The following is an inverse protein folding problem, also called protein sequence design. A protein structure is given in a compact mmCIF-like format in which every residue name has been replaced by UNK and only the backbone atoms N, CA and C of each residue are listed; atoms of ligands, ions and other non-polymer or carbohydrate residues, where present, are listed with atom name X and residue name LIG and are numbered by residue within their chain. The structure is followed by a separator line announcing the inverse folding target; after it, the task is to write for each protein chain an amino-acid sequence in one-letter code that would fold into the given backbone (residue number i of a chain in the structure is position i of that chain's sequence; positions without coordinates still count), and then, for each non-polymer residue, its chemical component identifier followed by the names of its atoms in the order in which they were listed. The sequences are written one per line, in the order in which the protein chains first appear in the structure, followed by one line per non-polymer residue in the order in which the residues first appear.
data_IF_587511186288
#
_entry.id   IF_587511186288
#
_cell.length_a   1.000
_cell.length_b   1.000
_cell.length_c   1.000
_cell.angle_alpha   90.00
_cell.angle_beta   90.00
_cell.angle_gamma   90.00
#
_symmetry.space_group_name_H-M   'P 1'
#
loop_
_entity.id
_entity.type
_entity.pdbx_description
1 polymer ?
#
# COMPACT_ATOMS: atom_id res chain seq x y z
N UNK A 1 5.91 8.81 28.45
CA UNK A 1 5.21 9.16 26.59
C UNK A 1 6.11 10.23 26.48
N UNK A 2 6.87 9.45 26.09
CA UNK A 2 7.86 10.77 25.65
C UNK A 2 7.72 11.37 24.44
N UNK A 3 8.01 12.96 24.27
CA UNK A 3 7.85 13.87 23.62
C UNK A 3 8.29 13.60 22.33
N UNK A 4 8.28 13.11 21.13
CA UNK A 4 8.81 12.71 19.99
C UNK A 4 8.20 13.73 19.32
N UNK A 5 7.97 14.90 19.49
CA UNK A 5 7.75 16.23 19.04
C UNK A 5 8.84 17.28 19.50
N UNK A 6 10.02 16.58 20.00
CA UNK A 6 11.06 17.25 20.16
C UNK A 6 12.25 17.10 19.07
N UNK A 7 12.13 15.95 18.52
CA UNK A 7 13.19 15.69 16.95
C UNK A 7 12.02 15.92 15.65
N UNK A 8 12.36 17.41 15.49
CA UNK A 8 12.52 17.75 14.18
C UNK A 8 13.30 16.97 12.80
N UNK A 9 12.55 15.89 12.86
CA UNK A 9 12.81 14.85 11.58
C UNK A 9 12.93 15.69 10.05
N UNK A 10 13.76 16.48 9.39
CA UNK A 10 13.84 17.75 8.26
C UNK A 10 14.03 16.15 7.15
N UNK A 11 13.09 16.68 6.30
CA UNK A 11 13.37 15.87 4.88
C UNK A 11 12.91 16.71 3.79
N UNK A 12 13.73 17.13 2.91
CA UNK A 12 13.62 18.52 1.67
C UNK A 12 13.64 17.47 0.51
N UNK A 13 12.55 16.86 0.46
CA UNK A 13 12.63 16.18 -1.64
C UNK A 13 12.35 17.22 -2.50
N UNK A 14 12.24 18.39 -2.24
CA UNK A 14 11.64 19.01 -3.34
C UNK A 14 13.98 20.11 -3.75
N UNK A 15 14.28 20.03 -2.61
CA UNK A 15 15.72 20.89 -2.63
C UNK A 15 17.08 19.76 -2.90
N UNK A 16 16.36 18.73 -2.30
CA UNK A 16 17.92 17.57 -2.00
C UNK A 16 17.75 16.95 -3.05
N UNK A 17 19.23 16.93 -3.41
CA UNK A 17 19.73 16.37 -4.48
C UNK A 17 18.81 14.70 -4.64
N UNK A 18 18.93 14.19 -5.92
CA UNK A 18 18.62 12.87 -6.07
C UNK A 18 19.85 11.58 -5.21
N UNK A 19 19.05 10.96 -4.29
CA UNK A 19 20.05 9.59 -4.02
C UNK A 19 20.03 8.44 -5.02
N UNK A 20 20.99 7.47 -4.56
CA UNK A 20 20.53 6.09 -5.48
C UNK A 20 19.95 5.24 -4.32
N UNK A 21 19.01 4.62 -4.24
CA UNK A 21 18.03 3.77 -3.53
C UNK A 21 18.74 2.95 -2.64
N UNK A 22 19.64 1.97 -3.46
CA UNK A 22 20.40 0.72 -3.38
C UNK A 22 21.24 0.97 -2.75
N UNK A 23 22.08 1.96 -2.43
CA UNK A 23 23.32 2.78 -1.47
C UNK A 23 22.49 2.82 -0.38
N UNK A 24 20.92 3.71 -0.08
CA UNK A 24 20.46 3.99 1.08
C UNK A 24 19.87 2.46 1.73
N UNK A 25 18.93 1.93 1.03
CA UNK A 25 18.46 0.30 1.49
C UNK A 25 19.30 -0.71 1.59
N UNK A 26 20.82 -0.50 1.13
CA UNK A 26 22.24 -1.46 2.15
C UNK A 26 22.37 -0.71 3.06
N UNK A 27 22.28 0.19 3.81
CA UNK A 27 22.56 1.35 4.85
C UNK A 27 21.54 0.53 5.76
N UNK A 28 20.37 0.88 5.62
CA UNK A 28 19.02 0.57 5.83
C UNK A 28 18.96 -0.77 6.41
N UNK A 29 19.51 -1.58 5.48
CA UNK A 29 19.48 -3.44 5.76
C UNK A 29 20.76 -3.66 6.87
N UNK A 30 21.88 -2.72 6.87
CA UNK A 30 22.81 -3.03 7.90
C UNK A 30 22.56 -2.43 9.02
N UNK A 31 22.16 -1.58 9.32
CA UNK A 31 21.63 -0.73 10.70
C UNK A 31 20.46 -2.20 11.18
N UNK A 32 19.79 -2.64 10.22
CA UNK A 32 18.25 -3.00 10.88
C UNK A 32 19.12 -4.75 11.44
N UNK A 33 20.33 -5.08 10.63
CA UNK A 33 21.07 -6.22 11.09
C UNK A 33 21.97 -6.23 12.53
N UNK A 34 22.16 -4.95 12.61
CA UNK A 34 23.18 -4.52 13.44
C UNK A 34 22.21 -3.92 15.08
N UNK A 35 21.25 -3.86 14.57
CA UNK A 35 19.82 -3.32 15.79
C UNK A 35 19.36 -4.77 16.15
N UNK A 36 19.15 -4.15 17.59
CA UNK A 36 18.63 -5.47 18.51
C UNK A 36 17.19 -5.40 18.94
N UNK A 37 16.62 -3.96 17.93
CA UNK A 37 14.98 -3.95 18.00
C UNK A 37 14.79 -4.72 17.09
N UNK A 38 13.61 -5.85 17.74
CA UNK A 38 12.83 -6.60 16.88
C UNK A 38 12.00 -5.76 16.14
N UNK A 39 11.94 -6.28 14.80
CA UNK A 39 10.85 -5.61 13.79
C UNK A 39 9.77 -6.20 13.98
N UNK A 40 8.65 -5.16 14.07
CA UNK A 40 7.24 -5.32 13.60
C UNK A 40 7.23 -5.98 13.31
N UNK A 41 7.29 -7.14 13.52
CA UNK A 41 6.43 -8.69 12.96
C UNK A 41 5.01 -9.04 13.28
N UNK A 42 4.44 -9.62 11.95
CA UNK A 42 3.26 -10.04 12.52
C UNK A 42 2.67 -9.87 13.48
N UNK A 43 3.55 -10.99 14.80
CA UNK A 43 3.13 -10.34 16.15
C UNK A 43 2.80 -9.12 16.90
N UNK A 44 3.18 -8.04 16.60
CA UNK A 44 3.26 -6.94 16.82
C UNK A 44 1.61 -6.44 16.00
N UNK A 45 1.15 -6.80 15.16
CA UNK A 45 0.08 -6.61 14.26
C UNK A 45 -1.04 -7.76 15.06
N UNK A 46 -1.72 -7.45 15.94
CA UNK A 46 -2.56 -7.96 16.63
C UNK A 46 -3.67 -7.86 15.57
N UNK A 47 -3.20 -8.93 14.33
CA UNK A 47 -4.61 -9.31 13.67
C UNK A 47 -5.51 -10.10 14.24
N UNK A 48 -6.64 -9.61 14.67
CA UNK A 48 -7.79 -9.32 15.00
C UNK A 48 -8.15 -11.45 14.06
N UNK A 49 -7.97 -12.85 15.02
CA UNK A 49 -8.06 -13.49 14.34
C UNK A 49 -9.65 -13.72 13.53
N UNK A 50 -9.91 -13.29 12.24
CA UNK A 50 -11.11 -13.14 11.59
C UNK A 50 -11.62 -14.65 11.35
N UNK A 51 -12.18 -15.00 12.72
CA UNK A 51 -12.75 -16.10 12.35
C UNK A 51 -14.19 -16.61 11.20
N UNK A 52 -13.47 -16.69 9.92
CA UNK A 52 -14.17 -17.02 8.79
C UNK A 52 -15.22 -17.86 8.95
N UNK A 53 -16.70 -17.69 8.46
CA UNK A 53 -18.14 -18.15 8.18
C UNK A 53 -18.47 -18.32 10.20
N UNK A 54 -17.94 -17.34 10.88
CA UNK A 54 -18.71 -17.68 12.03
C UNK A 54 -20.27 -17.54 12.52
N UNK A 55 -21.24 -16.81 11.57
CA UNK A 55 -22.52 -16.83 11.30
C UNK A 55 -22.83 -17.87 10.54
N UNK A 56 -21.87 -18.97 9.68
CA UNK A 56 -22.33 -20.05 9.13
C UNK A 56 -21.47 -21.56 8.85
N UNK A 57 -22.23 -22.01 10.51
CA UNK A 57 -21.57 -23.49 10.51
C UNK A 57 -21.24 -24.46 9.09
N UNK A 58 -22.62 -23.96 8.55
CA UNK A 58 -22.01 -25.60 7.09
C UNK A 58 -20.72 -24.65 6.57
N UNK A 59 -20.85 -23.55 6.55
CA UNK A 59 -19.45 -23.45 5.77
C UNK A 59 -17.82 -23.55 6.57
N UNK A 60 -17.89 -23.23 7.57
CA UNK A 60 -16.92 -23.64 8.69
C UNK A 60 -16.52 -24.73 8.70
N UNK A 61 -17.78 -26.06 8.52
CA UNK A 61 -17.32 -27.13 8.19
C UNK A 61 -16.60 -27.86 7.23
N UNK A 62 -17.39 -26.99 5.88
CA UNK A 62 -16.30 -27.37 4.62
C UNK A 62 -14.90 -26.63 4.81
N UNK A 63 -14.38 -25.81 5.19
CA UNK A 63 -13.44 -24.80 5.12
C UNK A 63 -12.77 -26.13 6.24
N UNK A 64 -12.86 -26.60 7.05
CA UNK A 64 -12.07 -27.37 7.86
C UNK A 64 -11.88 -29.01 7.43
N UNK A 65 -12.79 -29.37 5.92
CA UNK A 65 -12.79 -31.10 5.33
C UNK A 65 -11.63 -30.10 4.34
N UNK A 66 -11.80 -29.01 3.51
CA UNK A 66 -10.74 -28.79 2.67
C UNK A 66 -9.70 -28.38 3.35
N UNK A 67 -9.51 -27.90 4.34
CA UNK A 67 -7.78 -27.94 5.50
C UNK A 67 -7.38 -29.56 5.74
N UNK A 68 -8.07 -30.25 5.79
CA UNK A 68 -8.05 -31.59 6.28
C UNK A 68 -7.73 -32.70 4.32
N UNK A 69 -7.58 -31.68 3.52
CA UNK A 69 -7.67 -32.40 2.38
C UNK A 69 -8.95 -33.03 1.57
N UNK A 70 -9.83 -33.07 2.25
CA UNK A 70 -11.01 -33.83 1.58
C UNK A 70 -11.29 -32.88 0.53
N UNK A 71 -11.05 -33.61 -0.81
CA UNK A 71 -11.62 -32.95 -2.06
C UNK A 71 -13.15 -32.77 -2.12
N UNK A 72 -13.95 -31.80 -2.39
CA UNK A 72 -15.67 -31.98 -1.96
C UNK A 72 -15.87 -32.52 -3.47
N UNK A 73 -17.08 -33.10 -3.09
CA UNK A 73 -17.87 -33.77 -3.83
C UNK A 73 -18.35 -32.72 -4.70
N UNK A 74 -18.27 -33.58 -6.06
CA UNK A 74 -18.78 -32.48 -7.57
C UNK A 74 -20.49 -32.44 -6.99
N UNK A 75 -20.82 -31.03 -7.82
CA UNK A 75 -22.18 -30.79 -8.05
C UNK A 75 -22.79 -32.05 -8.38
N UNK A 76 -23.74 -32.50 -7.89
CA UNK A 76 -24.88 -33.25 -8.52
C UNK A 76 -25.48 -32.95 -9.90
N UNK A 77 -25.30 -33.59 -11.35
CA UNK A 77 -25.66 -32.75 -12.42
C UNK A 77 -26.60 -33.75 -12.67
N UNK A 78 -26.64 -35.16 -12.50
CA UNK A 78 -27.87 -35.99 -12.51
C UNK A 78 -29.17 -35.43 -12.15
N UNK A 79 -29.23 -35.19 -11.11
CA UNK A 79 -31.17 -33.71 -10.53
C UNK A 79 -31.23 -33.15 -11.91
N UNK A 80 -30.02 -32.63 -12.78
CA UNK A 80 -30.87 -31.97 -14.28
C UNK A 80 -31.10 -32.14 -15.50
N UNK A 81 -30.95 -33.61 -15.54
CA UNK A 81 -30.95 -34.42 -16.43
C UNK A 81 -32.11 -35.34 -16.06
N UNK A 82 -33.23 -35.82 -17.57
CA UNK A 82 -34.06 -36.91 -17.44
C UNK A 82 -33.60 -38.41 -17.80
N UNK A 83 -33.12 -39.13 -17.19
CA UNK A 83 -32.27 -39.86 -17.43
C UNK A 83 -33.62 -41.01 -17.73
N UNK A 84 -33.92 -42.40 -18.63
CA UNK A 84 -34.60 -43.32 -18.54
C UNK A 84 -34.39 -44.25 -17.59
N UNK A 85 -35.23 -44.79 -16.59
CA UNK A 85 -34.94 -45.62 -15.53
C UNK A 85 -34.89 -47.25 -16.17
N UNK A 86 -33.59 -47.83 -15.53
CA UNK A 86 -33.09 -48.87 -16.00
C UNK A 86 -34.09 -49.96 -15.17
N UNK A 87 -34.29 -49.78 -13.92
CA UNK A 87 -34.82 -50.74 -13.38
C UNK A 87 -36.64 -50.23 -12.82
N UNK A 88 -37.17 -51.51 -12.05
CA UNK A 88 -38.36 -51.44 -11.36
C UNK A 88 -38.21 -50.47 -10.53
N UNK A 89 -37.67 -50.43 -9.67
CA UNK A 89 -36.75 -49.59 -8.47
C UNK A 89 -36.47 -47.64 -8.27
N UNK A 90 -36.38 -48.02 -9.75
CA UNK A 90 -35.73 -46.59 -10.62
C UNK A 90 -36.85 -45.80 -10.70
N UNK A 91 -38.09 -46.24 -11.15
CA UNK A 91 -38.79 -45.42 -12.23
C UNK A 91 -39.83 -44.70 -11.16
N UNK A 92 -39.90 -44.71 -9.59
CA UNK A 92 -40.10 -43.95 -8.73
C UNK A 92 -39.76 -42.67 -8.92
N UNK A 93 -38.53 -42.84 -8.62
CA UNK A 93 -37.36 -41.53 -8.24
C UNK A 93 -37.27 -40.92 -9.86
N UNK A 94 -37.17 -41.27 -10.58
CA UNK A 94 -37.34 -40.56 -12.12
C UNK A 94 -38.83 -40.17 -12.39
N UNK A 95 -39.65 -40.50 -12.07
CA UNK A 95 -41.09 -39.86 -12.52
C UNK A 95 -41.20 -38.64 -11.15
N UNK A 96 -40.41 -38.96 -9.87
CA UNK A 96 -40.41 -37.91 -8.84
C UNK A 96 -39.74 -36.38 -9.64
N UNK A 97 -38.25 -37.05 -10.10
CA UNK A 97 -37.57 -35.96 -11.04
C UNK A 97 -38.08 -35.22 -11.96
N UNK A 98 -38.71 -36.33 -12.68
CA UNK A 98 -39.75 -35.55 -13.91
C UNK A 98 -40.75 -34.70 -13.40
N UNK A 99 -41.60 -35.12 -12.35
CA UNK A 99 -42.54 -33.96 -11.98
C UNK A 99 -41.57 -32.56 -11.39
N UNK A 100 -40.61 -33.04 -10.68
CA UNK A 100 -39.29 -31.71 -9.98
C UNK A 100 -39.15 -30.41 -11.28
N UNK A 101 -38.76 -31.47 -12.66
CA UNK A 101 -38.45 -30.56 -13.62
C UNK A 101 -39.58 -29.65 -14.71
N UNK A 102 -40.81 -30.44 -14.55
CA UNK A 102 -41.72 -29.71 -15.10
C UNK A 102 -42.48 -28.56 -14.32
N UNK A 103 -42.64 -28.81 -13.12
CA UNK A 103 -42.72 -27.35 -12.69
C UNK A 103 -41.47 -26.21 -12.55
N UNK A 104 -40.09 -26.79 -12.35
CA UNK A 104 -38.91 -26.08 -12.21
C UNK A 104 -39.13 -25.18 -13.97
N UNK A 105 -39.65 -26.22 -15.11
CA UNK A 105 -39.64 -25.26 -16.59
C UNK A 105 -41.06 -23.94 -16.35
N UNK A 106 -41.98 -24.39 -15.59
CA UNK A 106 -42.96 -24.21 -15.77
C UNK A 106 -42.81 -22.37 -15.03
N UNK A 107 -42.15 -22.43 -14.08
CA UNK A 107 -41.80 -21.41 -13.14
C UNK A 107 -40.83 -20.66 -14.02
N UNK A 108 -39.78 -21.42 -14.47
CA UNK A 108 -38.92 -21.05 -15.79
C UNK A 108 -39.81 -19.63 -16.69
N UNK A 109 -40.33 -20.33 -17.13
CA UNK A 109 -41.56 -19.25 -18.33
C UNK A 109 -41.79 -18.53 -17.64
N UNK A 110 -42.42 -18.48 -16.81
CA UNK A 110 -43.10 -17.27 -15.42
C UNK A 110 -42.15 -15.98 -15.47
N UNK A 111 -40.88 -16.91 -14.98
CA UNK A 111 -39.57 -15.85 -14.71
C UNK A 111 -38.93 -15.01 -15.95
N UNK A 112 -39.30 -16.27 -17.20
CA UNK A 112 -38.75 -15.30 -18.61
C UNK A 112 -39.59 -14.43 -19.04
N UNK A 113 -41.12 -14.61 -18.86
CA UNK A 113 -41.92 -13.37 -18.85
C UNK A 113 -41.88 -12.18 -18.60
N UNK A 114 -41.20 -12.59 -17.34
CA UNK A 114 -40.98 -11.15 -15.93
C UNK A 114 -40.00 -10.43 -16.64
N UNK A 115 -38.78 -11.32 -17.24
CA UNK A 115 -37.42 -10.53 -17.99
C UNK A 115 -37.27 -10.31 -19.01
N UNK A 116 -38.65 -10.75 -20.17
CA UNK A 116 -39.36 -10.14 -20.93
C UNK A 116 -39.91 -8.68 -20.97
N UNK A 117 -40.57 -8.54 -20.17
CA UNK A 117 -41.07 -7.06 -19.94
C UNK A 117 -40.46 -6.24 -19.14
N UNK A 118 -39.98 -6.43 -18.24
CA UNK A 118 -39.36 -5.63 -17.59
C UNK A 118 -37.81 -5.67 -17.39
N UNK A 119 -37.32 -7.00 -17.70
CA UNK A 119 -35.82 -6.94 -17.93
C UNK A 119 -35.06 -5.72 -18.39
N UNK A 120 -35.63 -5.26 -19.35
CA UNK A 120 -34.69 -3.74 -20.11
C UNK A 120 -34.65 -2.62 -19.57
N UNK A 121 -36.17 -2.52 -18.87
CA UNK A 121 -36.35 -1.30 -18.00
C UNK A 121 -35.62 -1.14 -16.65
N UNK A 122 -35.71 -2.75 -16.16
CA UNK A 122 -34.57 -2.70 -15.08
C UNK A 122 -32.93 -3.14 -15.02
N UNK A 123 -33.00 -2.72 -16.61
CA UNK A 123 -31.51 -3.00 -16.91
C UNK A 123 -31.26 -1.56 -17.03
N UNK A 124 -31.57 -0.37 -17.37
CA UNK A 124 -31.58 0.70 -17.69
C UNK A 124 -31.69 1.43 -16.37
N UNK A 125 -32.53 1.22 -15.78
CA UNK A 125 -32.13 1.77 -13.96
C UNK A 125 -30.95 1.56 -13.44
N UNK A 126 -30.61 0.78 -13.32
CA UNK A 126 -29.21 -0.17 -12.97
C UNK A 126 -28.13 0.99 -13.53
N UNK A 127 -27.92 0.37 -15.14
CA UNK A 127 -26.80 1.57 -15.35
C UNK A 127 -27.42 3.14 -15.10
N UNK A 128 -28.33 3.59 -15.15
CA UNK A 128 -28.31 5.10 -14.61
C UNK A 128 -27.77 4.93 -12.94
N UNK A 129 -28.26 4.27 -12.13
CA UNK A 129 -27.56 4.20 -10.88
C UNK A 129 -26.42 4.04 -10.89
N UNK A 130 -25.33 3.15 -11.56
CA UNK A 130 -23.96 2.97 -12.09
C UNK A 130 -23.46 3.93 -12.64
N UNK A 131 -24.32 4.35 -13.55
CA UNK A 131 -23.13 6.08 -14.06
C UNK A 131 -23.41 7.09 -13.01
N UNK A 132 -24.31 7.13 -12.05
CA UNK A 132 -24.34 7.96 -10.72
C UNK A 132 -23.15 7.98 -9.60
N UNK A 133 -23.50 6.42 -9.58
CA UNK A 133 -21.62 5.75 -8.42
C UNK A 133 -20.84 6.20 -9.09
N UNK A 134 -20.20 5.70 -10.69
CA UNK A 134 -19.08 6.44 -11.20
C UNK A 134 -18.97 7.69 -11.11
N UNK A 135 -19.90 8.73 -11.16
CA UNK A 135 -19.74 10.09 -11.07
C UNK A 135 -19.38 10.27 -10.04
N UNK A 136 -19.80 9.81 -8.59
CA UNK A 136 -19.37 10.32 -7.20
C UNK A 136 -18.00 9.87 -7.29
N UNK A 137 -17.80 8.80 -7.88
CA UNK A 137 -16.45 8.34 -7.09
C UNK A 137 -15.31 8.91 -7.91
N UNK A 138 -15.95 9.52 -9.32
CA UNK A 138 -14.50 10.28 -9.95
C UNK A 138 -14.92 11.71 -9.30
N UNK A 139 -15.40 12.62 -8.79
CA UNK A 139 -15.80 13.70 -7.64
C UNK A 139 -14.92 13.43 -6.51
N UNK A 140 -15.32 12.12 -6.07
CA UNK A 140 -14.19 12.08 -4.82
C UNK A 140 -12.72 12.18 -4.96
N UNK A 141 -12.43 11.36 -6.37
CA UNK A 141 -10.89 11.09 -6.44
C UNK A 141 -10.23 12.79 -7.00
N UNK A 142 -11.24 13.19 -7.35
CA UNK A 142 -10.77 14.47 -8.18
C UNK A 142 -10.32 15.36 -6.66
N UNK A 143 -11.33 15.89 -5.63
CA UNK A 143 -11.30 16.05 -5.19
C UNK A 143 -10.14 15.61 -3.82
N UNK A 144 -9.92 14.22 -3.87
CA UNK A 144 -8.75 13.73 -3.28
C UNK A 144 -7.41 14.39 -3.33
N UNK A 145 -7.31 14.46 -4.99
CA UNK A 145 -5.97 14.83 -5.99
C UNK A 145 -6.27 16.57 -5.52
N UNK A 146 -7.17 17.01 -5.51
CA UNK A 146 -6.75 18.39 -5.41
C UNK A 146 -6.29 18.62 -3.88
N UNK A 147 -6.51 17.72 -2.85
CA UNK A 147 -6.40 17.92 -1.65
C UNK A 147 -4.65 17.72 -1.28
N UNK A 148 -3.95 16.55 -1.75
CA UNK A 148 -3.54 16.21 -2.21
C UNK A 148 -1.88 16.72 -3.21
N UNK A 149 -2.57 17.80 -4.07
CA UNK A 149 -2.03 18.87 -4.95
C UNK A 149 -1.78 19.99 -3.96
N UNK A 150 -2.44 20.37 -2.71
CA UNK A 150 -2.80 21.51 -2.42
C UNK A 150 -1.44 21.67 -1.54
N UNK A 151 -1.37 20.36 -0.76
CA UNK A 151 -0.32 20.04 0.26
C UNK A 151 1.10 20.01 -0.49
N UNK A 152 1.41 19.06 -1.48
CA UNK A 152 2.26 19.07 -2.24
C UNK A 152 2.37 20.93 -2.71
N UNK A 153 1.48 21.74 -2.89
CA UNK A 153 2.09 23.43 -3.47
C UNK A 153 2.90 23.47 -2.12
N UNK A 154 1.68 23.29 -1.04
CA UNK A 154 2.50 24.43 0.30
C UNK A 154 3.73 23.68 0.19
N UNK A 155 3.99 22.64 0.82
CA UNK A 155 5.27 21.57 1.15
C UNK A 155 6.47 22.14 0.31
N UNK A 156 5.73 22.26 -1.63
CA UNK A 156 6.70 22.90 -2.20
C UNK A 156 7.03 24.47 -1.73
N UNK A 157 6.27 24.98 -1.70
CA UNK A 157 6.75 26.31 -1.36
C UNK A 157 7.81 27.09 -0.29
N UNK A 158 6.91 26.25 0.71
CA UNK A 158 8.05 26.19 2.33
C UNK A 158 9.67 25.63 1.83
N UNK A 159 9.62 24.63 1.22
CA UNK A 159 10.73 24.35 0.72
C UNK A 159 11.62 25.12 -0.03
N UNK A 160 11.17 25.83 -1.17
CA UNK A 160 12.06 27.02 -1.90
C UNK A 160 12.16 28.41 -1.50
N UNK A 161 11.24 28.42 -0.34
CA UNK A 161 11.94 29.70 0.48
C UNK A 161 12.51 29.31 1.13
N UNK A 162 12.99 28.41 2.23
CA UNK A 162 14.39 27.62 2.88
C UNK A 162 15.72 27.44 2.13
N UNK A 163 15.23 27.33 0.67
CA UNK A 163 16.18 27.26 -0.16
C UNK A 163 17.77 28.15 -0.26
N UNK A 164 17.15 29.34 -0.26
CA UNK A 164 18.16 30.80 -0.59
C UNK A 164 19.08 30.95 1.07
N UNK A 165 18.35 30.41 1.95
CA UNK A 165 19.00 30.54 3.51
C UNK A 165 19.97 29.40 3.44
N UNK A 166 19.58 28.34 3.29
CA UNK A 166 20.17 27.28 3.18
C UNK A 166 21.50 27.74 2.49
N UNK A 167 21.23 27.65 0.81
CA UNK A 167 22.57 28.19 0.33
C UNK A 167 23.28 29.70 0.82
N UNK A 168 23.12 30.17 1.50
CA UNK A 168 23.57 31.29 1.58
C UNK A 168 24.43 30.72 3.37
N UNK A 169 23.66 29.93 3.71
CA UNK A 169 24.34 29.17 4.98
C UNK A 169 25.59 28.44 4.77
N UNK A 170 25.21 28.03 3.68
CA UNK A 170 26.20 26.78 3.18
C UNK A 170 27.24 27.13 2.35
N UNK A 171 27.34 28.20 1.91
CA UNK A 171 28.41 29.27 1.29
C UNK A 171 29.54 30.04 2.41
N UNK A 172 28.54 30.77 3.18
CA UNK A 172 28.77 31.19 4.96
C UNK A 172 29.91 30.73 5.35
N UNK A 173 29.50 29.16 5.62
CA UNK A 173 30.27 27.84 5.92
C UNK A 173 31.43 27.77 5.35
N UNK A 174 31.32 27.48 4.03
CA UNK A 174 32.76 27.28 3.16
C UNK A 174 33.73 28.82 3.52
N UNK A 175 33.03 29.47 2.95
CA UNK A 175 34.12 30.74 3.00
C UNK A 175 35.37 30.58 4.65
N UNK A 176 33.93 30.29 5.70
CA UNK A 176 34.74 30.38 6.86
C UNK A 176 35.77 29.40 7.28
N UNK A 177 35.38 28.52 6.33
CA UNK A 177 36.27 27.27 6.57
C UNK A 177 37.58 27.42 5.58
N UNK A 178 37.75 28.27 4.77
CA UNK A 178 38.51 29.02 3.77
C UNK A 178 39.37 29.59 4.32
N UNK A 179 38.90 30.52 5.13
CA UNK A 179 39.35 31.96 5.87
C UNK A 179 40.23 31.06 7.23
N UNK A 180 39.85 30.05 7.60
CA UNK A 180 40.74 29.87 8.63
C UNK A 180 41.66 28.51 8.05
N UNK A 181 41.50 28.28 7.16
CA UNK A 181 42.81 27.17 6.69
C UNK A 181 43.70 28.41 6.06
N UNK A 182 43.19 29.25 5.24
CA UNK A 182 44.59 30.42 5.23
C UNK A 182 45.15 30.91 6.31
N UNK A 183 44.31 31.47 7.32
CA UNK A 183 44.79 32.04 8.75
C UNK A 183 45.82 30.84 9.37
N UNK A 184 45.58 29.73 9.27
CA UNK A 184 46.34 28.87 9.66
C UNK A 184 47.66 28.18 8.94
N UNK A 185 47.23 28.30 7.53
CA UNK A 185 48.73 28.28 6.63
C UNK A 185 49.36 29.66 6.84
N UNK A 186 49.08 30.73 6.92
CA UNK A 186 49.88 31.84 7.20
C UNK A 186 50.72 32.08 8.51
N UNK A 187 49.89 31.32 9.17
CA UNK A 187 50.83 31.48 10.82
C UNK A 187 51.89 30.56 10.58
N UNK A 188 51.41 29.42 10.34
CA UNK A 188 52.34 28.76 9.65
C UNK A 188 53.64 28.46 9.50
N UNK A 189 53.63 29.37 8.00
CA UNK A 189 54.64 29.89 7.32
C UNK A 189 54.86 31.00 8.02
N UNK A 190 54.86 32.22 8.77
CA UNK A 190 55.29 32.59 10.13
C UNK A 190 55.90 32.51 10.46
N UNK A 191 55.55 31.45 11.46
CA UNK A 191 56.28 30.32 12.50
C UNK A 191 57.86 29.75 11.68
N UNK A 192 57.76 29.18 10.80
CA UNK A 192 58.67 28.72 9.66
C UNK A 192 59.77 29.89 9.65
N UNK A 193 59.16 30.83 9.50
CA UNK A 193 60.06 32.40 9.01
C UNK A 193 60.75 32.53 10.40
N UNK A 194 60.16 32.76 11.53
CA UNK A 194 60.57 32.92 12.78
C UNK A 194 61.72 32.31 13.16
N UNK A 195 61.57 30.93 13.35
CA UNK A 195 62.28 29.50 13.44
C UNK A 195 63.81 29.49 12.65
N UNK A 196 63.33 30.14 11.82
CA UNK A 196 64.73 30.31 10.28
C UNK A 196 65.40 31.64 11.17
N UNK A 197 64.85 32.63 11.25
CA UNK A 197 65.37 33.87 11.86
C UNK A 197 65.88 33.65 12.68
N UNK A 198 65.72 33.24 14.19
CA UNK A 198 66.04 32.54 15.26
C UNK A 198 66.97 31.96 15.17
N UNK A 199 66.89 30.80 13.78
CA UNK A 199 68.30 30.53 14.10
C UNK A 199 69.55 30.76 13.28
N UNK A 200 69.35 32.15 13.01
CA UNK A 200 70.26 32.80 12.14
C UNK A 200 70.85 34.34 13.01
N UNK A 201 70.25 34.41 14.30
CA UNK A 201 70.50 35.18 15.29
C UNK A 201 71.89 34.69 16.06
N UNK A 202 72.78 35.31 15.75
CA UNK A 202 73.81 34.86 16.78
C UNK A 202 73.45 34.77 18.84
N UNK A 203 73.57 33.38 19.31
CA UNK A 203 73.25 33.37 20.52
C UNK A 203 74.20 34.75 21.18
N UNK A 204 73.85 35.51 21.71
CA UNK A 204 74.54 36.24 22.72
C UNK A 204 75.02 35.36 23.93
#
# INVERSE_FOLDING_TARGET
MDDFDSVLVDCLPYIDPDYDPAIVDALVNAELQSSRIPRPTLDLIKLNETELFKDHPALAGLLDQVAAGIKMQAIDTTRFRLEAPTDENEWDAAVNNARAQLEHQSQRLVNLELVTRMGANAWRIHNYQLEAAIKNMKSQLELCNERIEAVNKIRKADQMQAQPTLRALSERWTELIQSTIAVRMENQRLDAQIKQLQSQAPSK
#
